data_IF_656843647117
#
_entry.id   IF_656843647117
#
_cell.length_a   1.000
_cell.length_b   1.000
_cell.length_c   1.000
_cell.angle_alpha   90.00
_cell.angle_beta   90.00
_cell.angle_gamma   90.00
#
_symmetry.space_group_name_H-M   'P 1'
#
loop_
_entity.id
_entity.type
_entity.pdbx_description
1 polymer ?
#
# COMPACT_ATOMS: atom_id res chain seq x y z
N UNK A 1 22.58 -11.01 11.37
CA UNK A 1 21.70 -10.74 10.60
C UNK A 1 20.45 -12.20 10.81
N UNK A 2 19.47 -11.63 11.16
CA UNK A 2 18.68 -13.04 11.30
C UNK A 2 17.72 -13.40 9.75
N UNK A 3 18.63 -14.90 9.56
CA UNK A 3 18.33 -15.24 8.41
C UNK A 3 16.79 -15.73 8.37
N UNK A 4 15.88 -14.93 7.56
CA UNK A 4 14.19 -15.46 7.81
C UNK A 4 13.91 -16.20 6.67
N UNK A 5 13.55 -17.39 6.76
CA UNK A 5 13.71 -18.11 5.32
C UNK A 5 12.14 -18.41 5.26
N UNK A 6 11.29 -17.82 4.20
CA UNK A 6 10.29 -18.02 3.56
C UNK A 6 10.09 -18.89 3.02
N UNK A 7 9.18 -19.77 3.24
CA UNK A 7 8.82 -21.65 2.53
C UNK A 7 7.88 -20.78 1.41
N UNK A 8 8.87 -21.54 0.53
CA UNK A 8 7.96 -21.25 -1.06
C UNK A 8 6.68 -21.66 -1.02
N UNK A 9 5.72 -22.18 -0.36
CA UNK A 9 4.59 -22.14 -0.33
C UNK A 9 3.53 -21.31 -0.47
N UNK A 10 4.50 -20.16 0.92
CA UNK A 10 4.00 -19.19 1.12
C UNK A 10 4.37 -17.98 -0.03
N UNK A 11 4.99 -18.10 -0.59
CA UNK A 11 5.79 -17.35 -1.79
C UNK A 11 4.43 -17.34 -2.92
N UNK A 12 4.65 -18.63 -3.48
CA UNK A 12 3.57 -19.80 -4.61
C UNK A 12 2.07 -18.79 -3.85
N UNK A 13 1.34 -18.82 -2.84
CA UNK A 13 0.29 -18.61 -2.62
C UNK A 13 0.24 -16.86 -2.39
N UNK A 14 1.57 -15.98 -2.50
CA UNK A 14 1.28 -14.71 -2.40
C UNK A 14 0.95 -13.98 -3.86
N UNK A 15 1.89 -15.09 -4.60
CA UNK A 15 1.06 -14.76 -5.79
C UNK A 15 -0.42 -14.71 -6.66
N UNK A 16 -1.00 -15.59 -5.79
CA UNK A 16 -2.44 -15.73 -6.19
C UNK A 16 -3.20 -14.33 -5.88
N UNK A 17 -2.66 -13.91 -5.24
CA UNK A 17 -3.52 -12.60 -4.26
C UNK A 17 -3.56 -11.22 -5.67
N UNK A 18 -4.35 -10.63 -5.82
CA UNK A 18 -4.65 -9.69 -6.45
C UNK A 18 -4.13 -8.27 -5.95
N UNK A 19 -3.42 -8.14 -4.59
CA UNK A 19 -3.63 -7.35 -4.15
C UNK A 19 -1.71 -6.92 -3.55
N UNK A 20 -1.25 -6.27 -3.45
CA UNK A 20 -0.04 -6.62 -3.52
C UNK A 20 0.39 -6.78 -2.14
N UNK A 21 1.60 -7.57 -2.03
CA UNK A 21 1.69 -8.31 -0.67
C UNK A 21 3.46 -8.28 -0.61
N UNK A 22 3.87 -7.40 0.59
CA UNK A 22 5.32 -7.53 0.83
C UNK A 22 5.40 -8.43 2.66
N UNK A 23 6.45 -9.04 2.40
CA UNK A 23 7.23 -9.40 3.87
C UNK A 23 8.66 -8.41 3.75
N UNK A 24 8.49 -8.07 5.18
CA UNK A 24 9.46 -7.14 5.68
C UNK A 24 10.36 -7.75 7.34
N UNK A 25 11.18 -7.25 7.82
CA UNK A 25 11.75 -7.55 8.97
C UNK A 25 11.46 -6.09 9.83
N UNK A 26 11.77 -6.42 11.19
CA UNK A 26 11.62 -5.20 12.00
C UNK A 26 11.68 -3.88 11.44
N UNK A 27 12.98 -4.13 11.03
CA UNK A 27 13.40 -2.75 10.26
C UNK A 27 13.22 -2.30 9.12
N UNK A 28 11.88 -2.69 8.76
CA UNK A 28 11.63 -2.43 6.86
C UNK A 28 12.03 -2.74 6.06
N UNK A 29 13.34 -3.80 5.77
CA UNK A 29 14.07 -4.40 4.75
C UNK A 29 12.96 -5.61 4.19
N UNK A 30 12.56 -5.28 2.98
CA UNK A 30 11.87 -6.66 2.15
C UNK A 30 12.57 -7.57 1.96
N UNK A 31 11.96 -8.74 2.16
CA UNK A 31 12.45 -9.99 2.45
C UNK A 31 11.75 -10.44 1.16
N UNK A 32 10.80 -10.57 0.63
CA UNK A 32 9.90 -11.01 -0.25
C UNK A 32 8.36 -9.78 -0.62
N UNK A 33 8.11 -10.15 -2.31
CA UNK A 33 7.24 -9.81 -2.10
C UNK A 33 6.56 -10.35 -3.13
N UNK A 34 5.33 -10.28 -3.94
CA UNK A 34 4.60 -10.37 -4.66
C UNK A 34 4.83 -9.80 -5.99
N UNK A 35 4.54 -10.26 -7.21
CA UNK A 35 4.50 -9.27 -8.49
C UNK A 35 3.82 -7.98 -8.20
N UNK A 36 3.08 -8.48 -7.71
CA UNK A 36 1.72 -6.95 -7.84
C UNK A 36 1.97 -5.81 -6.98
N UNK A 37 2.85 -6.06 -5.62
CA UNK A 37 3.86 -5.03 -5.19
C UNK A 37 5.05 -4.61 -5.59
N UNK A 38 5.29 -5.44 -6.58
CA UNK A 38 6.51 -4.96 -7.48
C UNK A 38 6.19 -4.23 -8.50
N UNK A 39 5.41 -4.34 -8.84
CA UNK A 39 4.36 -3.41 -9.99
C UNK A 39 3.70 -1.75 -9.26
N UNK A 40 3.72 -1.94 -7.92
CA UNK A 40 2.98 -0.43 -7.56
C UNK A 40 4.53 -0.02 -6.94
N UNK A 41 5.38 -0.51 -6.41
CA UNK A 41 6.50 0.32 -6.03
C UNK A 41 8.08 0.09 -6.93
N UNK A 42 8.29 -0.83 -7.15
CA UNK A 42 9.74 -1.23 -8.19
C UNK A 42 9.71 -2.33 -8.69
N UNK A 43 10.12 -3.22 -9.13
CA UNK A 43 10.90 -4.17 -9.83
C UNK A 43 11.94 -4.95 -8.83
N UNK A 44 12.76 -3.81 -8.34
CA UNK A 44 13.75 -4.33 -7.32
C UNK A 44 13.59 -3.70 -5.78
N UNK A 45 12.82 -4.37 -5.39
CA UNK A 45 12.21 -3.97 -4.08
C UNK A 45 13.31 -4.99 -2.78
N UNK A 46 13.28 -6.07 -3.01
CA UNK A 46 14.14 -7.09 -2.28
C UNK A 46 14.82 -6.55 -1.23
N UNK A 47 15.36 -6.67 -0.46
CA UNK A 47 16.56 -6.65 0.02
C UNK A 47 16.42 -5.01 0.40
N UNK A 48 15.62 -4.20 -0.10
CA UNK A 48 15.46 -2.40 -0.29
C UNK A 48 14.48 -1.75 1.37
N UNK A 49 14.64 -1.30 1.57
CA UNK A 49 14.24 -0.59 2.88
C UNK A 49 12.41 -0.25 2.33
N UNK A 50 11.59 -0.59 3.27
CA UNK A 50 9.95 -0.13 2.97
C UNK A 50 9.67 1.53 2.77
N UNK A 51 10.69 1.56 3.90
CA UNK A 51 10.61 3.24 4.67
C UNK A 51 11.23 4.32 2.71
N UNK A 52 12.51 3.51 2.04
CA UNK A 52 12.24 4.33 0.33
C UNK A 52 11.37 4.53 -0.31
N UNK A 53 10.40 3.75 0.33
CA UNK A 53 8.90 3.70 -0.67
C UNK A 53 7.88 4.41 -0.53
N UNK A 54 7.40 4.45 0.61
CA UNK A 54 6.26 4.96 1.78
C UNK A 54 6.66 5.94 2.71
N UNK A 55 6.60 7.06 2.97
CA UNK A 55 6.95 7.80 4.36
C UNK A 55 5.74 7.58 4.76
N UNK A 56 5.75 6.36 5.98
CA UNK A 56 4.83 6.61 6.85
C UNK A 56 5.57 6.40 8.28
N UNK A 57 5.34 7.04 8.84
CA UNK A 57 6.32 7.63 10.45
C UNK A 57 4.99 7.07 11.21
N UNK A 58 4.10 6.27 11.07
CA UNK A 58 3.00 6.02 12.20
C UNK A 58 3.05 4.77 12.66
N UNK A 59 3.35 4.17 11.56
CA UNK A 59 4.08 2.56 12.06
C UNK A 59 5.33 2.15 12.19
N UNK A 60 6.43 3.36 12.67
CA UNK A 60 8.01 3.14 12.51
C UNK A 60 7.69 3.43 13.89
N UNK A 61 8.72 2.63 14.81
CA UNK A 61 9.06 3.45 16.26
C UNK A 61 9.96 4.14 16.03
N UNK A 62 10.15 5.47 16.74
CA UNK A 62 10.90 6.61 16.57
C UNK A 62 12.06 6.32 17.19
N UNK A 63 12.14 5.72 18.84
CA UNK A 63 13.18 5.43 19.32
C UNK A 63 14.41 4.32 18.52
N UNK A 64 13.37 3.74 18.10
CA UNK A 64 14.50 2.57 17.77
C UNK A 64 14.53 2.08 15.99
N UNK A 65 13.62 3.18 15.17
CA UNK A 65 13.57 3.10 13.81
C UNK A 65 12.94 1.67 13.36
N UNK A 66 12.46 0.82 14.33
CA UNK A 66 11.99 -0.21 14.17
C UNK A 66 10.34 -0.07 13.47
N UNK A 67 9.71 -0.76 13.26
CA UNK A 67 8.58 -0.84 12.73
C UNK A 67 7.64 -1.45 14.09
N UNK A 68 6.26 -0.76 14.22
CA UNK A 68 5.62 -0.70 15.85
C UNK A 68 4.57 -1.82 16.40
N UNK A 69 3.87 -2.54 14.65
CA UNK A 69 3.08 -3.19 14.99
C UNK A 69 1.88 -3.07 13.97
N UNK A 70 0.45 -3.26 13.96
CA UNK A 70 0.01 -3.36 13.09
C UNK A 70 -0.73 -2.09 13.09
N UNK A 71 -0.82 -1.38 11.43
CA UNK A 71 -1.08 -0.46 10.91
C UNK A 71 -2.31 -0.81 9.62
N UNK A 72 -3.76 0.17 9.68
CA UNK A 72 -3.83 0.19 8.56
C UNK A 72 -4.17 1.79 8.20
N UNK A 73 -3.72 2.23 6.79
CA UNK A 73 -4.38 3.56 6.89
C UNK A 73 -3.98 3.71 5.13
N UNK A 74 -4.16 4.75 5.02
CA UNK A 74 -4.66 5.28 3.22
C UNK A 74 -3.25 6.32 2.81
N UNK A 75 -2.64 5.76 2.08
CA UNK A 75 -1.65 6.73 1.03
C UNK A 75 -2.12 6.63 -0.19
N UNK A 76 -2.13 8.03 -0.81
CA UNK A 76 -1.85 8.55 -2.25
C UNK A 76 -0.23 8.04 -2.61
N UNK A 77 -0.01 7.15 -4.00
CA UNK A 77 1.36 7.54 -4.19
C UNK A 77 1.27 7.95 -5.55
N UNK A 78 2.17 8.28 -5.99
CA UNK A 78 2.55 8.67 -7.23
C UNK A 78 3.56 7.69 -8.11
N UNK A 79 2.67 7.04 -8.61
CA UNK A 79 4.13 6.52 -9.12
C UNK A 79 5.10 6.73 -10.37
N UNK A 80 4.86 7.67 -11.24
CA UNK A 80 5.25 8.30 -11.99
C UNK A 80 4.72 9.96 -12.43
N UNK A 81 5.52 10.64 -12.98
CA UNK A 81 4.38 12.57 -13.37
C UNK A 81 3.02 12.46 -13.96
N UNK A 82 2.77 10.72 -14.21
CA UNK A 82 1.38 11.20 -15.06
C UNK A 82 0.29 10.03 -14.55
N UNK A 83 1.06 9.04 -13.46
CA UNK A 83 0.24 8.17 -12.65
C UNK A 83 0.47 8.07 -11.15
N UNK A 84 -1.06 8.45 -10.66
CA UNK A 84 -1.10 8.58 -9.48
C UNK A 84 -1.78 7.87 -8.77
N UNK A 85 -1.78 6.80 -8.01
CA UNK A 85 -2.63 5.63 -7.21
C UNK A 85 -3.03 5.91 -5.99
N UNK A 86 -3.95 5.13 -5.35
CA UNK A 86 -4.50 5.20 -4.07
C UNK A 86 -4.25 4.36 -3.68
N UNK A 87 -3.25 3.96 -2.52
CA UNK A 87 -3.82 2.91 -1.44
C UNK A 87 -3.54 2.86 -0.69
N UNK A 88 -4.15 1.90 -0.22
CA UNK A 88 -4.43 1.15 0.99
C UNK A 88 -3.44 0.15 1.58
N UNK A 89 -2.77 1.00 3.09
CA UNK A 89 -1.80 -0.19 3.26
C UNK A 89 -1.76 -0.96 4.42
N UNK A 90 -2.08 -1.61 4.81
CA UNK A 90 -2.24 -2.67 6.18
C UNK A 90 -1.15 -3.44 6.42
N UNK A 91 -0.61 -3.38 7.75
CA UNK A 91 0.94 -3.94 7.99
C UNK A 91 0.16 -4.88 9.36
N UNK A 92 0.69 -6.00 9.41
CA UNK A 92 0.63 -7.00 10.13
C UNK A 92 1.89 -7.65 10.56
N UNK A 93 1.46 -7.79 12.23
CA UNK A 93 2.82 -8.10 12.53
C UNK A 93 2.96 -9.98 12.90
N UNK A 94 3.34 -10.30 12.26
CA UNK A 94 3.58 -11.93 12.16
C UNK A 94 4.23 -12.73 13.52
N UNK A 95 5.32 -12.16 13.42
CA UNK A 95 6.14 -12.25 14.92
C UNK A 95 6.97 -11.10 15.32
N UNK A 96 8.22 -11.55 16.20
CA UNK A 96 8.41 -10.44 16.20
C UNK A 96 9.66 -9.78 15.61
N UNK A 97 10.12 -10.54 14.29
CA UNK A 97 11.09 -9.84 13.61
C UNK A 97 10.12 -10.19 11.75
N UNK A 98 9.30 -10.28 11.70
CA UNK A 98 8.74 -10.36 10.62
C UNK A 98 7.23 -10.12 10.91
N UNK A 99 6.79 -9.01 9.20
CA UNK A 99 5.55 -8.16 9.29
C UNK A 99 5.47 -8.48 7.91
N UNK A 100 3.95 -8.01 7.64
CA UNK A 100 3.44 -8.56 6.21
C UNK A 100 2.30 -7.10 6.21
N UNK A 101 2.98 -6.20 5.07
CA UNK A 101 2.75 -5.39 4.48
C UNK A 101 1.58 -5.56 3.16
N UNK A 102 0.61 -5.53 3.65
CA UNK A 102 -0.18 -5.36 2.32
C UNK A 102 -1.25 -3.97 1.44
N UNK A 103 -1.11 -4.27 0.39
CA UNK A 103 -0.84 -3.20 -0.83
C UNK A 103 -2.30 -3.07 -1.09
N UNK A 104 -3.42 -2.30 -1.16
CA UNK A 104 -4.85 -2.55 -1.75
C UNK A 104 -4.71 -1.57 -2.38
N UNK A 105 -4.95 -1.58 -4.22
CA UNK A 105 -5.21 -0.16 -4.77
C UNK A 105 -6.65 0.24 -4.83
N UNK A 106 -7.02 1.10 -4.53
CA UNK A 106 -8.00 1.67 -4.69
C UNK A 106 -8.39 2.72 -5.33
N UNK A 107 -7.34 2.89 -6.64
CA UNK A 107 -7.43 4.01 -7.74
C UNK A 107 -8.94 4.20 -8.28
N UNK A 108 -9.72 3.12 -8.82
CA UNK A 108 -10.63 2.90 -9.53
C UNK A 108 -11.70 3.15 -8.92
N UNK A 109 -11.74 2.75 -7.80
CA UNK A 109 -12.71 3.27 -6.86
C UNK A 109 -12.65 4.73 -5.66
N UNK A 110 -11.39 5.25 -5.65
CA UNK A 110 -11.94 6.73 -5.85
C UNK A 110 -11.99 7.13 -6.70
N UNK A 111 -11.71 7.14 -7.86
CA UNK A 111 -12.10 7.98 -9.26
C UNK A 111 -13.36 7.75 -9.38
N UNK A 112 -13.91 6.39 -9.17
CA UNK A 112 -15.13 6.38 -9.79
C UNK A 112 -16.20 7.12 -7.76
N UNK A 113 -15.78 7.39 -7.46
CA UNK A 113 -16.57 8.03 -6.18
C UNK A 113 -16.40 9.93 -6.44
N UNK A 114 -15.60 10.05 -6.92
CA UNK A 114 -15.18 10.88 -7.38
C UNK A 114 -16.31 11.59 -8.72
N UNK A 115 -15.96 11.00 -9.32
CA UNK A 115 -17.45 11.30 -10.39
C UNK A 115 -18.45 11.35 -10.46
N UNK A 116 -19.20 9.96 -9.21
CA UNK A 116 -19.99 9.67 -8.85
C UNK A 116 -20.86 11.45 -8.34
N UNK A 117 -19.95 11.93 -7.04
CA UNK A 117 -19.99 12.98 -6.09
C UNK A 117 -20.19 14.25 -7.34
N UNK A 118 -18.91 14.29 -8.80
CA UNK A 118 -19.06 15.33 -9.13
C UNK A 118 -20.08 15.48 -10.34
N UNK A 119 -20.82 14.43 -10.56
CA UNK A 119 -22.23 14.07 -11.20
C UNK A 119 -22.96 14.54 -10.56
N UNK A 120 -23.55 14.07 -9.00
CA UNK A 120 -24.53 14.82 -8.50
C UNK A 120 -24.38 16.28 -8.40
N UNK A 121 -23.03 16.68 -7.56
CA UNK A 121 -22.97 18.32 -7.96
C UNK A 121 -23.37 19.15 -8.91
N UNK A 122 -22.96 18.48 -10.36
CA UNK A 122 -23.77 19.22 -11.48
C UNK A 122 -24.83 19.13 -11.41
N UNK A 123 -25.57 17.90 -11.46
CA UNK A 123 -27.13 17.78 -11.54
C UNK A 123 -27.67 18.35 -10.89
N UNK A 124 -27.15 19.06 -9.35
CA UNK A 124 -28.07 19.74 -8.43
C UNK A 124 -28.34 21.35 -8.71
N UNK A 125 -26.58 21.63 -9.12
CA UNK A 125 -26.50 23.02 -10.30
C UNK A 125 -27.48 23.27 -11.07
N UNK A 126 -27.64 22.56 -12.20
CA UNK A 126 -28.37 22.62 -13.31
C UNK A 126 -29.80 22.60 -13.18
N UNK A 127 -30.55 21.82 -11.76
CA UNK A 127 -31.56 21.96 -11.80
C UNK A 127 -31.76 23.01 -10.53
N UNK A 128 -30.87 23.81 -10.04
CA UNK A 128 -30.88 25.08 -9.68
C UNK A 128 -31.38 26.48 -10.66
N UNK A 129 -30.45 25.96 -11.61
CA UNK A 129 -30.02 27.47 -12.64
C UNK A 129 -31.29 27.63 -13.46
N UNK A 130 -31.74 26.95 -13.72
CA UNK A 130 -33.22 26.95 -14.73
C UNK A 130 -34.37 27.76 -13.68
N UNK A 131 -34.42 27.80 -12.51
CA UNK A 131 -35.25 28.32 -12.03
C UNK A 131 -35.37 29.74 -11.54
N UNK A 132 -34.37 30.18 -11.75
CA UNK A 132 -33.88 31.51 -11.70
C UNK A 132 -34.17 32.63 -12.53
#
# INVERSE_FOLDING_TARGET
MNNITIPSNIFSLSQLLDDGLLLCNKKGFILSSNTIAQNFLSKKIINKNIFDFIEISEFKNLEESDLKGDLNDEFHFQINDLIKRSLIIKVKRIDNNLFAILLLDMTLQRNLEKVRRDFVANVSHELKSPLT
#
